data_IF_170299301456
#
_entry.id   IF_170299301456
#
_cell.length_a   1.000
_cell.length_b   1.000
_cell.length_c   1.000
_cell.angle_alpha   90.00
_cell.angle_beta   90.00
_cell.angle_gamma   90.00
#
_symmetry.space_group_name_H-M   'P 1'
#
loop_
_entity.id
_entity.type
_entity.pdbx_description
1 polymer ?
#
# COMPACT_ATOMS: atom_id res chain seq x y z
N UNK A 1 -0.51 22.73 -32.23
CA UNK A 1 -0.29 21.65 -32.24
C UNK A 1 -0.77 20.61 -30.51
N UNK A 2 -1.31 20.05 -30.08
CA UNK A 2 -1.61 19.86 -28.72
C UNK A 2 -0.29 18.60 -28.51
N UNK A 3 0.47 19.46 -27.55
CA UNK A 3 1.82 18.91 -26.79
C UNK A 3 0.97 17.76 -26.30
N UNK A 4 0.52 16.71 -26.33
CA UNK A 4 0.18 15.42 -25.67
C UNK A 4 1.31 15.48 -25.06
N UNK A 5 0.94 14.85 -23.58
CA UNK A 5 2.41 14.68 -22.63
C UNK A 5 2.69 13.06 -22.83
N UNK A 6 3.76 12.70 -23.57
CA UNK A 6 3.88 11.31 -23.90
C UNK A 6 3.33 10.10 -22.68
N UNK A 7 2.36 9.36 -22.78
CA UNK A 7 1.95 8.31 -21.93
C UNK A 7 2.97 7.53 -21.22
N UNK A 8 2.79 7.51 -20.39
CA UNK A 8 3.81 6.77 -19.37
C UNK A 8 4.32 5.25 -19.32
N UNK A 9 5.35 4.72 -20.00
CA UNK A 9 5.47 3.35 -20.29
C UNK A 9 4.50 2.48 -19.39
N UNK A 10 4.40 2.85 -17.88
CA UNK A 10 3.47 2.16 -16.72
C UNK A 10 2.31 2.23 -17.13
N UNK A 11 1.60 2.96 -17.70
CA UNK A 11 0.22 3.51 -17.62
C UNK A 11 0.22 2.61 -19.19
N UNK A 12 0.52 2.52 -20.15
CA UNK A 12 0.36 1.59 -21.39
C UNK A 12 0.60 -0.12 -20.62
N UNK A 13 0.86 -0.38 -20.11
CA UNK A 13 1.81 -1.67 -19.80
C UNK A 13 0.57 -2.22 -18.54
N UNK A 14 0.47 -1.08 -17.48
CA UNK A 14 -0.19 -1.25 -16.29
C UNK A 14 -0.87 -0.61 -15.99
N UNK A 15 -2.11 -0.46 -16.83
CA UNK A 15 -3.21 0.91 -15.96
C UNK A 15 -3.71 -0.05 -14.82
N UNK A 16 -3.92 0.70 -13.32
CA UNK A 16 -4.16 1.08 -12.03
C UNK A 16 -5.91 0.25 -12.26
N UNK A 17 -5.93 -0.59 -11.58
CA UNK A 17 -7.12 -1.31 -11.74
C UNK A 17 -8.06 -0.21 -10.48
N UNK A 18 -9.05 0.26 -10.93
CA UNK A 18 -10.05 0.92 -10.04
C UNK A 18 -11.72 0.40 -9.60
N UNK A 19 -12.19 0.88 -8.71
CA UNK A 19 -13.34 1.04 -8.30
C UNK A 19 -14.46 1.02 -9.30
N UNK A 20 -15.23 0.48 -9.51
CA UNK A 20 -16.34 0.22 -10.69
C UNK A 20 -15.51 -0.18 -12.13
N UNK A 21 -14.66 -0.75 -12.19
CA UNK A 21 -14.21 -1.36 -13.28
C UNK A 21 -15.09 -2.47 -13.38
N UNK A 22 -15.34 -2.62 -14.48
CA UNK A 22 -16.01 -4.23 -15.23
C UNK A 22 -15.17 -5.15 -15.42
N UNK A 23 -13.86 -5.24 -15.29
CA UNK A 23 -13.15 -6.06 -15.96
C UNK A 23 -12.19 -6.89 -15.34
N UNK A 24 -12.26 -6.51 -13.63
CA UNK A 24 -11.34 -6.33 -12.57
C UNK A 24 -10.16 -7.57 -12.83
N UNK A 25 -9.20 -8.00 -13.30
CA UNK A 25 -8.62 -9.67 -12.87
C UNK A 25 -7.23 -9.12 -12.23
N UNK A 26 -7.17 -11.07 -11.42
CA UNK A 26 -5.75 -10.62 -11.07
C UNK A 26 -4.51 -10.72 -11.77
N UNK A 27 -4.19 -10.55 -13.03
CA UNK A 27 -3.60 -9.98 -13.81
C UNK A 27 -2.82 -8.85 -13.79
N UNK A 28 -3.80 -8.31 -13.74
CA UNK A 28 -4.25 -6.82 -13.72
C UNK A 28 -3.83 -6.00 -12.81
N UNK A 29 -4.16 -6.43 -11.47
CA UNK A 29 -3.79 -6.01 -10.52
C UNK A 29 -2.03 -6.38 -10.05
N UNK A 30 -1.72 -7.61 -10.66
CA UNK A 30 -0.80 -8.02 -10.70
C UNK A 30 0.46 -7.60 -11.22
N UNK A 31 0.40 -7.20 -12.22
CA UNK A 31 1.06 -6.22 -13.38
C UNK A 31 1.06 -4.55 -12.69
N UNK A 32 0.11 -4.10 -12.38
CA UNK A 32 -0.19 -2.84 -11.95
C UNK A 32 0.97 -3.00 -10.52
N UNK A 33 0.97 -3.64 -9.57
CA UNK A 33 1.81 -3.50 -8.44
C UNK A 33 3.18 -3.77 -8.37
N UNK A 34 3.57 -4.68 -9.32
CA UNK A 34 5.00 -4.92 -10.49
C UNK A 34 5.55 -3.66 -10.64
N UNK A 35 4.64 -3.00 -11.07
CA UNK A 35 5.68 -2.00 -11.93
C UNK A 35 5.70 -0.53 -10.93
N UNK A 36 4.67 -0.75 -10.31
CA UNK A 36 4.02 0.14 -8.85
C UNK A 36 5.62 -0.21 -8.15
N UNK A 37 5.40 -1.22 -7.96
CA UNK A 37 6.64 -1.43 -6.47
C UNK A 37 8.51 -1.23 -7.25
N UNK A 38 8.21 -1.39 -8.66
CA UNK A 38 9.74 -1.42 -8.94
C UNK A 38 10.15 0.32 -9.43
N UNK A 39 8.80 0.79 -9.67
CA UNK A 39 8.74 2.50 -9.79
C UNK A 39 9.39 3.14 -8.44
N UNK A 40 8.28 2.72 -7.37
CA UNK A 40 8.48 2.91 -6.11
C UNK A 40 10.21 2.44 -5.48
N UNK A 41 10.66 1.19 -6.02
CA UNK A 41 11.89 0.79 -5.48
C UNK A 41 13.23 1.84 -6.16
N UNK A 42 12.67 2.59 -6.77
CA UNK A 42 13.70 3.58 -7.94
C UNK A 42 13.57 4.92 -6.89
N UNK A 43 11.91 5.03 -6.66
CA UNK A 43 12.04 6.74 -6.69
C UNK A 43 12.69 6.89 -5.10
N UNK A 44 12.01 5.15 -3.85
CA UNK A 44 13.19 5.21 -2.63
C UNK A 44 14.80 5.14 -2.48
N UNK A 45 15.24 4.67 -3.71
CA UNK A 45 16.68 4.82 -4.08
C UNK A 45 17.08 6.26 -4.40
N UNK A 46 16.05 6.96 -4.46
CA UNK A 46 16.46 8.27 -5.02
C UNK A 46 16.74 9.03 -4.44
N UNK A 47 15.42 9.02 -3.40
CA UNK A 47 15.01 9.76 -2.56
C UNK A 47 16.48 9.42 -0.70
N UNK A 48 17.18 8.08 -0.68
CA UNK A 48 17.60 7.60 0.29
C UNK A 48 19.56 8.47 -0.03
N UNK A 49 19.48 8.46 -1.71
CA UNK A 49 20.61 9.33 -1.76
C UNK A 49 20.53 10.74 -1.63
N UNK A 50 19.47 11.26 -1.55
CA UNK A 50 19.27 12.51 -1.27
C UNK A 50 19.25 12.93 0.09
N UNK A 51 18.77 12.09 0.74
CA UNK A 51 18.77 12.02 2.65
C UNK A 51 20.09 12.05 3.23
N UNK A 52 20.85 11.14 2.93
CA UNK A 52 22.15 10.84 3.19
C UNK A 52 23.14 12.39 2.85
N UNK A 53 22.88 13.26 2.22
CA UNK A 53 23.48 14.37 2.08
C UNK A 53 23.42 16.07 2.79
N UNK A 54 21.58 15.87 3.85
CA UNK A 54 21.34 16.63 4.40
C UNK A 54 22.19 16.10 5.93
N UNK A 55 21.66 17.28 6.63
CA UNK A 55 22.02 17.49 7.56
C UNK A 55 21.13 16.69 8.78
N UNK A 56 21.51 15.89 9.66
CA UNK A 56 20.48 15.38 10.80
C UNK A 56 19.78 15.99 11.94
N UNK A 57 18.51 16.21 11.78
CA UNK A 57 17.87 17.13 12.49
C UNK A 57 17.59 18.39 11.91
N UNK A 58 17.75 18.68 11.09
CA UNK A 58 17.01 19.74 10.29
C UNK A 58 15.93 19.75 9.71
N UNK A 59 15.13 20.39 9.83
CA UNK A 59 13.47 20.25 9.20
C UNK A 59 13.68 19.60 7.42
N UNK A 60 14.80 19.90 6.55
CA UNK A 60 14.84 19.50 5.42
C UNK A 60 15.07 18.00 5.46
N UNK A 61 16.18 17.42 6.40
CA UNK A 61 16.36 16.58 7.00
C UNK A 61 15.16 15.42 7.24
N UNK A 62 14.50 16.12 8.06
CA UNK A 62 13.06 15.03 7.80
C UNK A 62 12.47 15.06 7.24
N UNK A 63 11.90 16.29 6.74
CA UNK A 63 10.96 16.38 5.29
C UNK A 63 12.05 14.79 4.25
N UNK A 64 12.78 14.89 3.75
CA UNK A 64 13.85 13.66 3.00
C UNK A 64 13.52 12.27 3.66
N UNK A 65 13.64 12.48 5.08
CA UNK A 65 13.47 11.15 5.62
C UNK A 65 12.11 10.25 5.60
N UNK A 66 11.57 11.23 5.58
CA UNK A 66 9.85 10.88 5.95
C UNK A 66 9.23 10.43 4.05
N UNK A 67 9.95 11.38 3.10
CA UNK A 67 9.68 10.93 1.79
C UNK A 67 10.36 9.76 1.56
N UNK A 68 11.32 9.34 2.44
CA UNK A 68 12.17 7.66 2.06
C UNK A 68 11.18 6.72 2.50
N UNK A 69 10.62 7.13 3.84
CA UNK A 69 10.09 6.13 4.26
C UNK A 69 8.37 5.99 3.43
N UNK A 70 8.20 7.00 2.68
CA UNK A 70 6.59 6.76 2.23
C UNK A 70 6.99 5.90 0.99
N UNK A 71 8.03 5.55 0.11
CA UNK A 71 8.42 5.07 -0.86
C UNK A 71 9.00 3.92 -0.54
N UNK A 72 9.63 4.01 0.27
CA UNK A 72 9.28 2.24 0.75
C UNK A 72 8.44 1.72 1.69
N UNK A 73 7.64 2.14 2.10
CA UNK A 73 6.25 1.96 2.50
C UNK A 73 5.54 1.18 1.49
N UNK A 74 5.21 2.20 0.06
CA UNK A 74 4.53 1.70 -1.13
C UNK A 74 5.12 0.76 -1.36
N UNK A 75 6.99 0.54 -2.07
CA UNK A 75 7.30 -0.19 -2.29
C UNK A 75 6.53 -1.55 -1.66
N UNK A 76 6.60 -1.55 -0.32
CA UNK A 76 6.87 -2.96 0.23
C UNK A 76 5.04 -3.19 0.01
N UNK A 77 4.26 -2.51 0.44
CA UNK A 77 2.88 -2.83 -0.02
C UNK A 77 2.91 -3.15 -1.27
N UNK A 78 3.04 -2.48 -2.41
CA UNK A 78 3.01 -3.49 -3.93
C UNK A 78 3.99 -4.22 -4.52
N UNK A 79 5.18 -4.86 -3.27
CA UNK A 79 5.65 -5.98 -3.95
C UNK A 79 4.97 -7.08 -2.96
N UNK A 80 4.44 -7.04 -1.94
CA UNK A 80 3.53 -7.85 -1.05
C UNK A 80 2.06 -8.07 -1.91
N UNK A 81 1.49 -6.94 -2.33
CA UNK A 81 0.36 -7.45 -3.35
C UNK A 81 0.62 -8.24 -4.57
N UNK A 82 1.48 -8.09 -4.98
CA UNK A 82 2.42 -8.79 -6.29
C UNK A 82 2.00 -10.19 -5.70
N UNK A 83 3.21 -10.77 -4.88
CA UNK A 83 3.39 -11.63 -4.64
C UNK A 83 2.29 -12.55 -3.78
N UNK A 84 1.74 -11.90 -2.99
CA UNK A 84 0.00 -12.49 -2.57
C UNK A 84 -0.97 -12.87 -3.60
N UNK A 85 -0.97 -12.39 -4.92
CA UNK A 85 -2.27 -11.80 -5.61
C UNK A 85 -1.39 -13.18 -7.13
N UNK A 86 -0.29 -13.14 -7.08
CA UNK A 86 0.44 -14.86 -7.99
C UNK A 86 0.14 -15.87 -7.07
N UNK A 87 0.32 -16.09 -5.74
CA UNK A 87 0.24 -16.98 -4.91
C UNK A 87 -1.31 -17.38 -4.93
N UNK A 88 -2.18 -16.46 -4.53
CA UNK A 88 -3.58 -17.09 -5.32
C UNK A 88 -4.13 -17.15 -6.53
N UNK A 89 -3.86 -16.56 -7.47
CA UNK A 89 -3.66 -17.16 -8.89
C UNK A 89 -3.06 -18.43 -8.90
N UNK A 90 -2.04 -18.75 -8.23
CA UNK A 90 -1.57 -20.00 -8.40
C UNK A 90 -1.83 -21.21 -7.93
N UNK A 91 -2.63 -21.05 -6.61
CA UNK A 91 -3.51 -21.95 -5.88
C UNK A 91 -4.95 -22.11 -5.87
N UNK A 92 -5.55 -21.15 -6.43
CA UNK A 92 -7.02 -20.45 -6.93
C UNK A 92 -7.41 -19.88 -7.94
N UNK A 93 -6.84 -20.49 -9.01
CA UNK A 93 -7.06 -19.84 -10.53
C UNK A 93 -8.67 -19.53 -11.16
N UNK A 94 -9.33 -19.92 -10.17
CA UNK A 94 -10.64 -20.55 -10.84
C UNK A 94 -10.95 -18.81 -9.74
N UNK A 95 -11.10 -18.87 -8.46
CA UNK A 95 -11.48 -17.50 -7.60
C UNK A 95 -10.47 -16.31 -7.82
N UNK A 96 -9.15 -16.35 -8.53
CA UNK A 96 -8.27 -15.24 -8.46
C UNK A 96 -8.88 -13.84 -8.53
N UNK A 97 -9.62 -13.95 -10.00
CA UNK A 97 -10.41 -12.62 -10.56
C UNK A 97 -11.27 -11.72 -9.28
N UNK A 98 -11.92 -12.62 -9.16
CA UNK A 98 -13.12 -12.74 -8.19
C UNK A 98 -12.84 -11.98 -6.75
N UNK A 99 -11.27 -12.58 -6.04
CA UNK A 99 -10.70 -12.02 -5.12
C UNK A 99 -10.12 -10.85 -5.28
N UNK A 100 -9.43 -10.72 -6.34
CA UNK A 100 -8.87 -9.52 -7.21
C UNK A 100 -9.70 -8.34 -7.39
N UNK A 101 -11.30 -8.58 -7.37
CA UNK A 101 -11.93 -7.28 -8.14
C UNK A 101 -12.82 -7.06 -6.07
N UNK A 102 -12.40 -8.23 -5.44
CA UNK A 102 -12.82 -7.62 -4.04
C UNK A 102 -12.29 -6.90 -3.40
N UNK A 103 -10.79 -7.00 -3.76
CA UNK A 103 -8.91 -6.70 -3.23
C UNK A 103 -9.42 -4.87 -3.83
N UNK A 104 -9.66 -4.90 -4.78
CA UNK A 104 -9.83 -3.26 -5.57
C UNK A 104 -11.10 -2.43 -4.93
N UNK A 105 -11.84 -3.37 -5.00
CA UNK A 105 -13.87 -2.69 -4.17
C UNK A 105 -12.88 -2.29 -3.04
N UNK A 106 -12.62 -2.98 -2.09
CA UNK A 106 -12.35 -2.66 -0.50
C UNK A 106 -11.12 -1.64 -0.46
N UNK A 107 -9.88 -1.34 -1.26
CA UNK A 107 -8.67 -1.07 -1.28
C UNK A 107 -9.44 0.64 -1.77
N UNK A 108 -10.22 1.04 -2.53
CA UNK A 108 -10.65 2.04 -3.02
C UNK A 108 -11.97 2.95 -2.68
N UNK A 109 -12.97 2.16 -2.01
CA UNK A 109 -14.12 2.19 -1.07
C UNK A 109 -13.61 2.80 0.23
N UNK A 110 -12.61 3.00 0.61
CA UNK A 110 -12.34 2.98 2.14
C UNK A 110 -13.08 2.57 3.06
N UNK A 111 -13.58 1.00 2.60
CA UNK A 111 -14.34 -0.05 3.30
C UNK A 111 -13.51 -1.04 4.34
N UNK A 112 -11.89 -0.26 4.82
CA UNK A 112 -11.47 -1.42 5.68
C UNK A 112 -11.68 -0.04 6.95
N UNK A 113 -12.45 0.48 7.49
CA UNK A 113 -12.92 1.58 8.86
C UNK A 113 -12.58 0.82 9.66
N UNK A 114 -11.94 1.59 10.94
CA UNK A 114 -11.70 0.96 12.05
C UNK A 114 -12.79 -0.39 12.64
N UNK A 115 -13.89 0.21 11.90
CA UNK A 115 -15.28 -0.70 12.66
C UNK A 115 -15.18 -2.51 11.93
N UNK A 116 -14.58 -2.24 10.92
CA UNK A 116 -14.28 -3.41 10.05
C UNK A 116 -13.33 -4.78 10.71
N UNK A 117 -11.93 -3.61 10.69
CA UNK A 117 -10.76 -4.20 11.97
C UNK A 117 -11.73 -4.86 13.00
N UNK A 118 -12.08 -4.17 13.78
CA UNK A 118 -13.09 -4.27 15.05
C UNK A 118 -13.75 -5.97 15.00
N UNK A 119 -14.50 -5.54 13.94
CA UNK A 119 -15.50 -6.90 13.64
C UNK A 119 -14.43 -8.34 13.40
N UNK A 120 -13.79 -8.22 12.54
CA UNK A 120 -12.74 -8.89 12.22
C UNK A 120 -12.31 -9.67 13.06
N UNK A 121 -11.68 -8.54 14.27
CA UNK A 121 -10.88 -8.81 15.87
C UNK A 121 -11.90 -9.65 16.36
N UNK A 122 -13.00 -9.21 16.61
CA UNK A 122 -14.01 -10.20 17.52
C UNK A 122 -14.33 -11.30 17.14
N UNK A 123 -14.57 -11.51 15.64
CA UNK A 123 -14.99 -12.99 15.21
C UNK A 123 -14.19 -13.68 15.34
N UNK A 124 -12.45 -13.54 15.35
CA UNK A 124 -11.37 -14.07 15.92
C UNK A 124 -11.46 -14.41 17.36
N UNK A 125 -12.08 -14.00 17.88
CA UNK A 125 -11.98 -14.11 19.39
C UNK A 125 -11.30 -13.08 20.25
N UNK A 126 -10.25 -12.19 19.42
CA UNK A 126 -9.17 -11.17 20.08
C UNK A 126 -10.37 -9.98 20.36
N UNK A 127 -10.02 -9.89 21.69
CA UNK A 127 -10.81 -8.25 22.76
C UNK A 127 -10.13 -6.85 22.27
N UNK A 128 -10.67 -6.47 21.09
CA UNK A 128 -10.10 -5.07 20.51
C UNK A 128 -10.65 -3.85 21.25
N UNK A 129 -11.35 -4.15 22.48
CA UNK A 129 -11.44 -3.16 23.20
C UNK A 129 -10.35 -3.05 24.49
N UNK A 130 -9.63 -4.07 25.01
CA UNK A 130 -8.68 -4.51 25.31
C UNK A 130 -7.73 -3.55 25.30
N UNK A 131 -6.82 -4.54 23.73
CA UNK A 131 -6.43 -3.61 23.13
C UNK A 131 -5.89 -2.61 23.10
N UNK A 132 -7.20 -1.37 22.69
CA UNK A 132 -7.44 -0.53 22.93
C UNK A 132 -6.92 0.39 23.81
N UNK A 133 -7.36 0.25 25.17
CA UNK A 133 -7.15 0.59 26.62
C UNK A 133 -5.87 0.41 26.95
N UNK A 134 -5.22 -0.83 26.14
CA UNK A 134 -3.70 -1.13 26.98
C UNK A 134 -2.96 -0.45 26.09
N UNK A 135 -2.95 -0.16 24.90
CA UNK A 135 -2.76 0.77 24.29
C UNK A 135 -2.42 2.35 24.63
N UNK A 136 -3.94 2.81 24.51
CA UNK A 136 -3.57 4.06 24.96
C UNK A 136 -3.15 4.18 26.11
N UNK A 137 -3.18 3.37 27.30
CA UNK A 137 -2.49 3.39 28.67
C UNK A 137 -0.69 3.72 28.60
N UNK A 138 -0.01 2.86 27.30
CA UNK A 138 0.91 2.92 27.33
C UNK A 138 1.65 4.01 26.47
N UNK A 139 0.48 4.64 25.77
CA UNK A 139 1.41 5.75 24.63
C UNK A 139 0.90 7.32 26.18
N UNK A 140 0.06 7.23 26.61
CA UNK A 140 0.16 8.20 27.94
C UNK A 140 1.13 7.99 29.18
N UNK A 141 1.80 6.61 29.15
CA UNK A 141 2.59 6.31 30.17
C UNK A 141 4.09 6.90 29.78
N UNK A 142 3.95 7.00 28.18
CA UNK A 142 5.08 7.63 27.46
C UNK A 142 5.24 8.87 27.35
N UNK A 143 4.46 9.34 26.87
CA UNK A 143 4.30 10.82 27.37
C UNK A 143 4.61 11.43 28.35
N UNK A 144 4.60 10.69 29.16
CA UNK A 144 5.12 11.18 30.71
C UNK A 144 6.06 11.16 31.44
N UNK A 145 6.90 10.49 30.64
CA UNK A 145 8.68 10.45 30.81
C UNK A 145 8.95 11.32 30.41
#
# INVERSE_FOLDING_TARGET
MGTEKPESYAETIAPCPHWGDKDITAEKVIRYALVSAQQEHEAMRLAMRADMKLERGSDEGAAAVQKTMIHTLNYIAQAVTADLMLTIKRLAPDEADGIATRFVEVGEAGDCWPEVIWEQMTERGIDPERIRTETIAAIAAEESK
#
